data_IF_715672607597
#
_entry.id   IF_715672607597
#
_cell.length_a   1.000
_cell.length_b   1.000
_cell.length_c   1.000
_cell.angle_alpha   90.00
_cell.angle_beta   90.00
_cell.angle_gamma   90.00
#
_symmetry.space_group_name_H-M   'P 1'
#
loop_
_entity.id
_entity.type
_entity.pdbx_description
1 polymer ?
#
# COMPACT_ATOMS: atom_id res chain seq x y z
N UNK A 1 -29.79 -0.08 8.61
CA UNK A 1 -28.44 -0.56 7.17
C UNK A 1 -28.13 -1.54 8.20
N UNK A 2 -27.91 -2.83 7.78
CA UNK A 2 -27.74 -3.91 7.94
C UNK A 2 -25.52 -3.66 8.03
N UNK A 3 -25.07 -3.50 9.39
CA UNK A 3 -23.96 -3.66 9.44
C UNK A 3 -23.04 -5.09 8.82
N UNK A 4 -22.63 -4.69 7.65
CA UNK A 4 -22.02 -5.98 6.94
C UNK A 4 -20.18 -6.00 7.08
N UNK A 5 -20.18 -6.98 7.63
CA UNK A 5 -18.79 -7.81 8.13
C UNK A 5 -17.91 -7.08 7.11
N UNK A 6 -16.44 -6.24 7.99
CA UNK A 6 -15.46 -5.79 6.74
C UNK A 6 -15.04 -6.70 5.72
N UNK A 7 -15.05 -7.94 5.55
CA UNK A 7 -14.52 -8.76 5.27
C UNK A 7 -15.58 -9.38 3.49
N UNK A 8 -17.03 -8.73 4.01
CA UNK A 8 -17.81 -8.95 2.64
C UNK A 8 -17.86 -8.01 1.97
N UNK A 9 -17.44 -6.83 2.78
CA UNK A 9 -17.53 -5.94 1.46
C UNK A 9 -16.51 -5.75 0.86
N UNK A 10 -14.79 -5.87 1.39
CA UNK A 10 -13.81 -6.55 0.65
C UNK A 10 -14.19 -7.27 -0.78
N UNK A 11 -14.71 -8.62 -0.50
CA UNK A 11 -15.20 -9.73 -0.86
C UNK A 11 -15.88 -9.29 -2.04
N UNK A 12 -17.15 -8.28 -2.01
CA UNK A 12 -18.00 -7.99 -2.37
C UNK A 12 -17.37 -6.52 -4.19
N UNK A 13 -16.42 -6.00 -2.95
CA UNK A 13 -15.82 -4.88 -4.27
C UNK A 13 -14.82 -5.75 -4.99
N UNK A 14 -14.55 -7.16 -4.23
CA UNK A 14 -13.37 -7.75 -5.66
C UNK A 14 -14.77 -8.31 -6.77
N UNK A 15 -15.48 -9.00 -6.23
CA UNK A 15 -16.88 -9.69 -7.44
C UNK A 15 -17.26 -8.63 -8.32
N UNK A 16 -17.72 -6.93 -7.75
CA UNK A 16 -17.43 -5.95 -8.49
C UNK A 16 -16.79 -5.51 -9.72
N UNK A 17 -15.54 -5.38 -9.21
CA UNK A 17 -14.38 -5.50 -10.16
C UNK A 17 -13.96 -6.86 -11.56
N UNK A 18 -14.69 -8.21 -10.73
CA UNK A 18 -14.36 -9.04 -11.75
C UNK A 18 -15.28 -8.76 -12.95
N UNK A 19 -16.78 -8.52 -12.64
CA UNK A 19 -17.72 -8.09 -13.42
C UNK A 19 -17.65 -7.53 -14.49
N UNK A 20 -17.09 -6.09 -13.54
CA UNK A 20 -16.99 -4.97 -14.71
C UNK A 20 -15.83 -5.20 -15.68
N UNK A 21 -14.81 -6.35 -15.36
CA UNK A 21 -13.47 -6.21 -15.85
C UNK A 21 -14.27 -7.30 -17.59
N UNK A 22 -14.96 -8.34 -16.98
CA UNK A 22 -15.75 -8.96 -17.92
C UNK A 22 -16.34 -8.12 -19.32
N UNK A 23 -17.44 -7.35 -18.43
CA UNK A 23 -18.60 -6.91 -19.12
C UNK A 23 -17.33 -5.61 -20.16
N UNK A 24 -16.61 -5.23 -19.92
CA UNK A 24 -15.55 -4.31 -20.52
C UNK A 24 -14.88 -4.62 -22.09
N UNK A 25 -14.27 -6.28 -21.37
CA UNK A 25 -13.53 -7.11 -22.48
C UNK A 25 -14.79 -7.57 -23.20
N UNK A 26 -16.02 -7.51 -23.03
CA UNK A 26 -16.59 -8.80 -24.04
C UNK A 26 -17.39 -7.36 -24.74
N UNK A 27 -17.84 -6.06 -24.34
CA UNK A 27 -18.43 -5.03 -25.34
C UNK A 27 -16.99 -4.51 -26.20
N UNK A 28 -15.85 -4.60 -25.89
CA UNK A 28 -14.64 -4.54 -26.81
C UNK A 28 -14.08 -5.38 -27.98
N UNK A 29 -14.48 -7.31 -27.44
CA UNK A 29 -14.63 -8.00 -28.47
C UNK A 29 -15.97 -8.04 -29.17
N UNK A 30 -17.03 -7.24 -29.15
CA UNK A 30 -18.23 -7.39 -29.68
C UNK A 30 -17.82 -6.21 -30.74
N UNK A 31 -17.14 -4.82 -30.13
CA UNK A 31 -16.99 -4.19 -31.19
C UNK A 31 -16.02 -4.24 -32.39
N UNK A 32 -14.93 -4.79 -31.95
CA UNK A 32 -13.73 -5.64 -32.56
C UNK A 32 -14.30 -6.73 -33.99
N UNK A 33 -15.58 -7.41 -33.72
CA UNK A 33 -16.29 -8.32 -35.07
C UNK A 33 -17.11 -7.24 -35.61
N UNK A 34 -17.45 -6.28 -35.27
CA UNK A 34 -18.29 -5.48 -36.29
C UNK A 34 -17.46 -4.15 -37.20
N UNK A 35 -16.46 -4.20 -36.34
CA UNK A 35 -15.28 -2.91 -37.26
C UNK A 35 -14.89 -3.75 -38.77
N UNK A 36 -15.52 -4.74 -38.75
CA UNK A 36 -14.66 -4.98 -39.89
C UNK A 36 -15.90 -4.60 -41.14
N UNK A 37 -16.61 -4.21 -41.00
CA UNK A 37 -17.99 -3.42 -42.01
C UNK A 37 -17.54 -1.51 -41.76
N UNK A 38 -16.11 -1.36 -41.73
CA UNK A 38 -15.87 0.40 -41.86
C UNK A 38 -16.20 1.42 -41.16
N UNK A 39 -17.08 1.24 -40.05
CA UNK A 39 -17.30 2.88 -39.22
C UNK A 39 -15.67 3.10 -38.57
N UNK A 40 -15.88 4.57 -38.38
CA UNK A 40 -15.16 4.88 -37.23
C UNK A 40 -15.13 4.02 -35.97
N UNK A 41 -14.21 4.09 -35.21
CA UNK A 41 -14.63 3.40 -34.04
C UNK A 41 -15.22 4.58 -32.97
N UNK A 42 -16.27 3.83 -32.12
CA UNK A 42 -16.91 4.46 -31.10
C UNK A 42 -16.33 4.82 -29.83
N UNK A 43 -15.82 5.84 -29.50
CA UNK A 43 -15.07 6.08 -28.48
C UNK A 43 -14.76 4.96 -27.66
N UNK A 44 -13.80 4.87 -27.64
CA UNK A 44 -13.37 3.26 -27.23
C UNK A 44 -12.52 3.05 -26.34
N UNK A 45 -13.33 2.20 -25.22
CA UNK A 45 -12.09 2.14 -23.81
C UNK A 45 -10.95 1.71 -24.40
N UNK A 46 -9.95 2.47 -23.22
CA UNK A 46 -8.55 2.16 -23.10
C UNK A 46 -7.94 1.06 -23.43
N UNK A 47 -8.83 -0.13 -23.08
CA UNK A 47 -8.18 -1.24 -23.12
C UNK A 47 -8.28 -1.96 -24.75
N UNK A 48 -8.82 -1.35 -25.49
CA UNK A 48 -8.90 -2.03 -27.05
C UNK A 48 -7.59 -1.39 -27.82
N UNK A 49 -6.79 -0.62 -26.81
CA UNK A 49 -5.36 -0.53 -27.77
C UNK A 49 -4.31 -1.36 -27.28
N UNK A 50 -4.88 -2.64 -26.81
CA UNK A 50 -3.72 -3.62 -26.46
C UNK A 50 -4.30 -4.45 -27.42
N UNK A 51 -5.00 -4.59 -28.35
CA UNK A 51 -5.17 -5.55 -29.39
C UNK A 51 -5.96 -6.63 -28.74
N UNK A 52 -7.37 -7.80 -29.60
CA UNK A 52 -8.31 -8.39 -29.02
C UNK A 52 -7.41 -9.75 -28.33
N UNK A 53 -6.70 -10.23 -28.87
CA UNK A 53 -5.99 -11.72 -28.33
C UNK A 53 -5.46 -10.97 -26.56
N UNK A 54 -5.15 -10.25 -26.25
CA UNK A 54 -4.79 -9.74 -24.78
C UNK A 54 -6.02 -9.19 -24.07
N UNK A 55 -6.95 -8.83 -24.54
CA UNK A 55 -8.61 -8.58 -24.03
C UNK A 55 -9.12 -9.84 -23.96
N UNK A 56 -9.14 -10.61 -25.13
CA UNK A 56 -9.99 -11.68 -24.96
C UNK A 56 -9.47 -13.13 -23.69
N UNK A 57 -7.73 -12.59 -23.43
CA UNK A 57 -7.02 -13.90 -22.37
C UNK A 57 -7.64 -13.03 -20.89
N UNK A 58 -7.57 -12.06 -21.11
CA UNK A 58 -7.50 -11.01 -19.89
C UNK A 58 -9.13 -11.55 -19.36
N UNK A 59 -10.17 -11.54 -20.32
CA UNK A 59 -11.53 -11.90 -20.52
C UNK A 59 -11.98 -13.12 -19.70
N UNK A 60 -11.10 -14.23 -20.22
CA UNK A 60 -11.18 -15.68 -19.94
C UNK A 60 -10.29 -15.84 -18.50
N UNK A 61 -9.32 -15.01 -17.80
CA UNK A 61 -8.96 -15.17 -16.68
C UNK A 61 -10.06 -14.72 -15.57
N UNK A 62 -10.99 -13.23 -15.90
CA UNK A 62 -11.90 -12.59 -15.16
C UNK A 62 -13.00 -14.10 -14.68
N UNK A 63 -13.55 -14.73 -16.41
CA UNK A 63 -14.58 -15.69 -16.00
C UNK A 63 -13.97 -16.90 -14.97
N UNK A 64 -12.86 -17.20 -14.91
CA UNK A 64 -12.36 -18.11 -14.28
C UNK A 64 -12.18 -17.44 -13.06
N UNK A 65 -12.01 -16.39 -12.54
CA UNK A 65 -11.63 -15.61 -10.99
C UNK A 65 -13.36 -15.84 -10.99
N UNK A 66 -14.18 -15.16 -11.51
CA UNK A 66 -15.30 -15.23 -11.19
C UNK A 66 -15.92 -16.72 -10.53
N UNK A 67 -15.99 -17.72 -11.51
CA UNK A 67 -16.39 -18.89 -11.24
C UNK A 67 -15.60 -19.58 -10.07
N UNK A 68 -14.17 -19.20 -9.63
CA UNK A 68 -13.86 -19.74 -8.42
C UNK A 68 -14.32 -18.68 -7.34
N UNK A 69 -14.66 -17.60 -6.98
CA UNK A 69 -15.20 -16.79 -6.44
C UNK A 69 -17.06 -17.59 -6.06
N UNK A 70 -17.92 -17.78 -6.90
CA UNK A 70 -19.37 -18.43 -7.15
C UNK A 70 -19.03 -20.14 -6.19
N UNK A 71 -17.74 -20.74 -6.54
CA UNK A 71 -17.76 -21.50 -5.41
C UNK A 71 -17.29 -21.69 -4.24
N UNK A 72 -16.37 -20.93 -4.21
CA UNK A 72 -15.82 -20.00 -2.30
C UNK A 72 -17.39 -20.17 -1.70
N UNK A 73 -18.70 -18.68 -2.67
CA UNK A 73 -19.73 -18.37 -1.95
C UNK A 73 -20.83 -19.89 -1.67
N UNK A 74 -20.89 -20.50 -2.53
CA UNK A 74 -21.23 -21.99 -2.51
C UNK A 74 -20.92 -23.00 -1.58
N UNK A 75 -19.62 -22.84 -1.41
CA UNK A 75 -19.18 -23.64 -0.01
C UNK A 75 -19.31 -23.67 1.17
N UNK A 76 -19.47 -22.23 0.91
CA UNK A 76 -19.61 -21.13 2.21
C UNK A 76 -20.88 -21.73 2.88
N UNK A 77 -22.24 -21.17 1.45
CA UNK A 77 -23.79 -21.95 1.64
C UNK A 77 -24.10 -23.16 2.35
N UNK A 78 -22.87 -24.60 1.81
CA UNK A 78 -23.65 -25.82 1.67
C UNK A 78 -23.40 -26.61 3.20
N UNK A 79 -22.15 -25.78 3.59
CA UNK A 79 -21.41 -26.49 5.42
C UNK A 79 -22.52 -27.02 6.09
N UNK A 80 -23.57 -27.82 5.74
CA UNK A 80 -24.57 -28.59 6.44
C UNK A 80 -24.70 -29.93 5.93
N UNK A 81 -23.48 -30.56 5.07
CA UNK A 81 -24.19 -32.07 4.40
C UNK A 81 -22.60 -32.22 3.87
N UNK A 82 -21.72 -33.30 5.16
CA UNK A 82 -20.20 -34.48 4.81
C UNK A 82 -19.94 -35.10 3.50
N UNK A 83 -18.95 -34.93 3.25
CA UNK A 83 -18.67 -36.00 2.12
C UNK A 83 -18.40 -35.56 0.51
N UNK A 84 -17.68 -35.00 0.00
CA UNK A 84 -16.69 -35.37 -0.94
C UNK A 84 -15.77 -34.27 -1.61
N UNK A 85 -14.76 -34.21 -0.63
CA UNK A 85 -13.68 -33.27 -1.14
C UNK A 85 -12.77 -33.67 -1.47
N UNK A 86 -12.21 -34.84 -2.28
CA UNK A 86 -10.65 -35.25 -2.04
C UNK A 86 -10.20 -34.90 -3.61
N UNK A 87 -11.33 -34.89 -4.63
CA UNK A 87 -10.93 -34.65 -6.39
C UNK A 87 -11.35 -33.56 -6.91
N UNK A 88 -12.07 -32.89 -6.37
CA UNK A 88 -11.98 -31.37 -6.37
C UNK A 88 -11.68 -30.12 -6.20
N UNK A 89 -10.49 -30.23 -4.92
CA UNK A 89 -10.24 -29.63 -4.46
C UNK A 89 -8.56 -29.50 -5.12
N UNK A 90 -8.62 -30.21 -5.56
CA UNK A 90 -6.85 -30.66 -6.53
C UNK A 90 -7.19 -29.89 -7.86
N UNK A 91 -8.39 -30.17 -8.69
CA UNK A 91 -8.57 -29.59 -9.76
C UNK A 91 -8.89 -27.81 -9.60
N UNK A 92 -9.65 -27.28 -8.79
CA UNK A 92 -9.53 -26.38 -8.31
C UNK A 92 -8.36 -25.26 -7.51
N UNK A 93 -7.08 -26.15 -7.31
CA UNK A 93 -6.01 -25.70 -6.99
C UNK A 93 -5.56 -25.41 -7.93
N UNK A 94 -5.26 -26.48 -9.30
CA UNK A 94 -4.53 -26.38 -10.42
C UNK A 94 -5.28 -25.18 -11.23
N UNK A 95 -6.36 -25.21 -11.46
CA UNK A 95 -6.78 -24.19 -11.68
C UNK A 95 -6.44 -22.64 -11.35
N UNK A 96 -6.34 -22.61 -10.34
CA UNK A 96 -6.13 -21.14 -9.50
C UNK A 96 -4.89 -20.79 -9.98
N UNK A 97 -3.77 -21.90 -9.82
CA UNK A 97 -2.35 -21.36 -10.04
C UNK A 97 -2.28 -21.15 -11.49
N UNK A 98 -2.97 -22.08 -12.51
CA UNK A 98 -2.64 -21.66 -14.11
C UNK A 98 -3.19 -20.38 -13.78
N UNK A 99 -4.52 -19.92 -13.72
CA UNK A 99 -4.86 -18.39 -13.57
C UNK A 99 -3.67 -17.03 -13.02
N UNK A 100 -3.24 -17.62 -11.89
CA UNK A 100 -2.64 -16.72 -11.17
C UNK A 100 -1.07 -16.43 -12.34
N UNK A 101 -0.79 -17.42 -12.73
CA UNK A 101 0.54 -17.26 -13.79
C UNK A 101 0.50 -16.86 -15.14
N UNK A 102 -1.16 -17.11 -15.44
CA UNK A 102 -1.40 -15.79 -16.46
C UNK A 102 -1.42 -14.73 -16.37
N UNK A 103 -2.52 -14.10 -15.45
CA UNK A 103 -2.55 -13.16 -15.01
C UNK A 103 -1.24 -12.20 -14.41
N UNK A 104 0.13 -13.13 -14.09
CA UNK A 104 1.19 -12.36 -13.82
C UNK A 104 1.51 -12.22 -15.61
N UNK A 105 1.83 -13.43 -16.34
CA UNK A 105 2.11 -13.00 -18.19
C UNK A 105 1.63 -11.84 -18.39
N UNK A 106 0.55 -11.66 -17.81
CA UNK A 106 -0.29 -10.28 -18.78
C UNK A 106 0.00 -9.23 -18.32
N UNK A 107 0.57 -9.16 -16.77
CA UNK A 107 1.27 -8.05 -16.28
C UNK A 107 2.52 -7.87 -16.58
N UNK A 108 2.86 -9.10 -16.97
CA UNK A 108 4.75 -8.78 -17.71
C UNK A 108 4.68 -7.89 -18.77
N UNK A 109 3.68 -8.62 -19.81
CA UNK A 109 3.42 -8.47 -21.42
C UNK A 109 3.55 -6.78 -21.17
N UNK A 110 2.17 -6.55 -20.18
CA UNK A 110 1.88 -4.90 -20.46
C UNK A 110 2.99 -4.21 -19.62
N UNK A 111 3.94 -5.21 -18.63
CA UNK A 111 4.83 -3.52 -17.80
C UNK A 111 6.06 -3.87 -18.86
N UNK A 112 6.52 -4.81 -19.54
CA UNK A 112 7.38 -4.67 -20.87
C UNK A 112 7.33 -3.71 -21.37
N UNK A 113 5.92 -3.34 -22.07
CA UNK A 113 5.43 -2.11 -22.76
C UNK A 113 5.77 -0.37 -22.26
N UNK A 114 6.12 -0.56 -20.69
CA UNK A 114 6.66 0.56 -20.19
C UNK A 114 7.77 1.12 -20.19
N UNK A 115 8.80 0.06 -20.48
CA UNK A 115 10.16 0.75 -20.96
C UNK A 115 10.28 0.99 -22.39
N UNK A 116 9.19 1.07 -23.03
CA UNK A 116 9.02 1.67 -24.64
C UNK A 116 8.43 3.06 -24.36
N UNK A 117 7.96 3.83 -23.44
CA UNK A 117 7.86 4.85 -23.26
C UNK A 117 8.21 6.00 -21.87
N UNK A 118 8.16 7.14 -22.22
CA UNK A 118 8.04 7.89 -20.78
C UNK A 118 7.03 7.86 -20.10
N UNK A 119 6.71 7.73 -19.13
CA UNK A 119 5.49 7.73 -18.24
C UNK A 119 4.56 8.26 -18.38
N UNK A 120 4.75 9.86 -18.66
CA UNK A 120 3.88 10.99 -19.18
C UNK A 120 3.10 10.39 -20.94
N UNK A 121 4.05 9.71 -21.43
CA UNK A 121 3.83 9.53 -22.58
C UNK A 121 2.98 7.66 -23.49
N UNK A 122 3.44 6.97 -21.58
CA UNK A 122 2.39 6.02 -21.61
C UNK A 122 1.44 5.52 -21.81
N UNK A 123 0.95 4.51 -22.87
CA UNK A 123 -0.58 4.69 -23.42
C UNK A 123 -1.16 3.99 -22.14
N UNK A 124 -2.78 4.56 -22.30
CA UNK A 124 -3.17 4.06 -21.44
C UNK A 124 -3.65 2.90 -21.31
N UNK A 125 -3.93 2.00 -22.69
CA UNK A 125 -4.32 0.90 -22.62
C UNK A 125 -3.62 0.22 -21.95
N UNK A 126 -1.87 0.09 -22.05
CA UNK A 126 -0.88 -0.69 -21.51
C UNK A 126 -1.11 -0.52 -19.70
N UNK A 127 -1.59 0.53 -19.19
CA UNK A 127 -1.42 1.19 -17.85
C UNK A 127 -2.66 0.19 -16.89
N UNK A 128 -3.49 0.21 -17.99
CA UNK A 128 -5.14 -0.73 -17.36
C UNK A 128 -4.93 -1.98 -17.46
N UNK A 129 -4.38 -2.52 -18.82
CA UNK A 129 -4.26 -3.92 -18.56
C UNK A 129 -3.40 -4.51 -17.63
N UNK A 130 -2.18 -3.64 -17.16
CA UNK A 130 -1.68 -3.79 -16.08
C UNK A 130 -2.63 -4.00 -14.78
N UNK A 131 -3.15 -2.83 -14.48
CA UNK A 131 -3.84 -2.39 -13.05
C UNK A 131 -4.88 -3.51 -13.13
N UNK A 132 -5.84 -4.12 -14.33
CA UNK A 132 -6.67 -4.82 -14.13
C UNK A 132 -6.15 -6.40 -13.97
N UNK A 133 -5.01 -7.20 -14.56
CA UNK A 133 -4.36 -8.15 -13.97
C UNK A 133 -4.23 -8.01 -12.81
N UNK A 134 -3.88 -7.17 -12.23
CA UNK A 134 -2.95 -7.28 -10.82
C UNK A 134 -4.55 -7.04 -10.20
N UNK A 135 -5.52 -6.43 -10.29
CA UNK A 135 -6.75 -6.52 -9.34
C UNK A 135 -7.38 -7.73 -9.75
N UNK A 136 -7.33 -8.90 -10.60
CA UNK A 136 -7.62 -10.08 -10.81
C UNK A 136 -6.68 -10.58 -9.92
N UNK A 137 -5.29 -10.79 -9.76
CA UNK A 137 -4.56 -11.67 -9.17
C UNK A 137 -4.79 -11.03 -7.29
N UNK A 138 -5.03 -9.82 -6.99
CA UNK A 138 -5.77 -9.09 -5.50
C UNK A 138 -6.31 -9.69 -5.57
N UNK A 139 -7.68 -10.06 -6.33
CA UNK A 139 -9.04 -10.54 -5.89
C UNK A 139 -8.69 -12.58 -5.70
N UNK A 140 -7.83 -12.93 -6.60
CA UNK A 140 -7.39 -14.55 -6.58
C UNK A 140 -7.05 -14.90 -4.85
N UNK A 141 -5.70 -14.18 -4.98
CA UNK A 141 -5.05 -13.79 -3.53
C UNK A 141 -5.93 -13.83 -2.24
N UNK A 142 -6.87 -13.22 -2.42
CA UNK A 142 -7.68 -12.77 -1.41
C UNK A 142 -8.70 -13.76 -1.12
N UNK A 143 -9.02 -14.60 -1.94
CA UNK A 143 -9.73 -16.05 -1.63
C UNK A 143 -8.78 -17.39 -0.83
N UNK A 144 -7.47 -16.79 -0.78
CA UNK A 144 -6.65 -17.69 -0.54
C UNK A 144 -6.37 -17.51 0.51
N UNK A 145 -6.82 -15.96 1.11
CA UNK A 145 -6.29 -15.45 2.34
C UNK A 145 -6.79 -16.22 3.61
N UNK A 146 -6.42 -15.58 5.02
CA UNK A 146 -7.67 -15.81 5.94
C UNK A 146 -7.94 -15.35 5.93
N UNK A 147 -8.89 -14.03 5.37
CA UNK A 147 -9.96 -13.40 5.25
C UNK A 147 -11.17 -13.86 4.63
N UNK A 148 -10.45 -14.54 3.64
CA UNK A 148 -11.88 -15.15 2.80
C UNK A 148 -12.26 -16.38 3.70
N UNK A 149 -11.22 -17.46 4.40
CA UNK A 149 -11.49 -18.32 5.16
C UNK A 149 -11.88 -18.52 6.25
N UNK A 150 -12.70 -17.51 6.77
CA UNK A 150 -13.29 -17.71 7.87
C UNK A 150 -14.61 -18.83 7.59
N UNK A 151 -13.97 -20.26 7.69
CA UNK A 151 -14.35 -21.21 8.62
C UNK A 151 -13.61 -22.39 8.85
N UNK A 152 -12.52 -22.49 8.12
CA UNK A 152 -12.08 -23.90 8.37
C UNK A 152 -10.82 -24.03 9.01
N UNK A 153 -11.49 -24.23 10.29
CA UNK A 153 -9.98 -24.56 11.27
C UNK A 153 -9.76 -25.86 11.09
N UNK A 154 -9.20 -26.72 10.28
CA UNK A 154 -9.39 -27.67 10.31
C UNK A 154 -7.92 -28.03 9.36
N UNK A 155 -7.16 -27.10 8.61
CA UNK A 155 -5.36 -27.17 7.99
C UNK A 155 -5.00 -26.27 7.59
N UNK A 156 -5.31 -25.50 9.10
CA UNK A 156 -3.94 -24.37 9.20
C UNK A 156 -3.11 -25.20 9.27
N UNK A 157 -1.85 -24.90 7.97
CA UNK A 157 -0.66 -24.98 8.67
C UNK A 157 -0.29 -23.78 9.50
N UNK A 158 -0.28 -23.95 11.05
CA UNK A 158 -0.21 -23.54 12.00
C UNK A 158 1.25 -22.55 12.10
N UNK A 159 1.84 -21.95 11.35
CA UNK A 159 3.39 -21.45 11.38
C UNK A 159 2.22 -19.68 10.94
N UNK A 160 2.66 -18.91 12.08
CA UNK A 160 2.03 -17.51 12.18
C UNK A 160 2.72 -16.57 10.75
N UNK A 161 3.93 -16.96 10.75
CA UNK A 161 4.29 -16.18 8.95
C UNK A 161 3.98 -16.59 7.82
N UNK A 162 2.84 -17.43 7.97
CA UNK A 162 2.31 -17.89 6.97
C UNK A 162 0.90 -16.51 6.57
N UNK A 163 -0.02 -16.16 7.46
CA UNK A 163 -0.48 -15.45 7.63
C UNK A 163 0.37 -13.88 7.31
N UNK A 164 1.62 -13.52 7.73
CA UNK A 164 2.08 -12.15 7.39
C UNK A 164 2.15 -12.17 5.87
N UNK A 165 2.80 -13.21 5.52
CA UNK A 165 3.16 -13.64 3.38
C UNK A 165 2.16 -13.23 3.14
N UNK A 166 1.08 -13.61 3.25
CA UNK A 166 -0.40 -13.48 2.77
C UNK A 166 -0.91 -11.87 2.30
N UNK A 167 -0.99 -11.09 3.61
CA UNK A 167 -1.05 -9.65 3.86
C UNK A 167 0.26 -8.79 2.86
N UNK A 168 1.58 -9.26 3.25
CA UNK A 168 2.21 -8.80 2.53
C UNK A 168 1.99 -8.54 1.04
N UNK A 169 1.93 -9.84 0.24
CA UNK A 169 1.53 -10.59 -1.33
C UNK A 169 0.06 -9.44 -1.84
N UNK A 170 -0.93 -9.88 -0.93
CA UNK A 170 -1.66 -8.57 -1.28
C UNK A 170 -1.40 -6.74 -1.08
N UNK A 171 -0.91 -6.04 -0.37
CA UNK A 171 -0.19 -4.86 -0.31
C UNK A 171 0.45 -5.03 -1.73
N UNK A 172 1.39 -5.49 -1.41
CA UNK A 172 2.47 -5.09 -2.47
C UNK A 172 1.93 -5.26 -3.98
N UNK A 173 0.83 -6.11 -4.14
CA UNK A 173 0.14 -6.37 -5.63
C UNK A 173 -0.74 -5.20 -5.95
N UNK A 174 -1.47 -4.49 -4.81
CA UNK A 174 -1.90 -3.55 -5.29
C UNK A 174 -1.00 -1.92 -4.99
N UNK A 175 -0.02 -2.07 -3.79
CA UNK A 175 1.23 -0.87 -4.00
C UNK A 175 1.68 -0.50 -5.48
N UNK A 176 2.18 -2.16 -6.15
CA UNK A 176 3.04 -2.22 -7.12
C UNK A 176 1.82 -1.18 -8.99
N UNK A 177 0.49 -1.89 -8.43
CA UNK A 177 -0.08 -1.50 -9.19
C UNK A 177 -0.23 0.58 -9.36
N UNK A 178 -0.20 0.69 -8.03
CA UNK A 178 -0.32 2.33 -7.80
C UNK A 178 1.18 2.88 -8.80
N UNK A 179 2.08 2.60 -8.22
CA UNK A 179 3.29 3.02 -8.26
C UNK A 179 3.59 2.94 -9.80
N UNK A 180 3.39 1.68 -10.54
CA UNK A 180 4.23 1.48 -11.91
C UNK A 180 2.84 2.02 -12.73
N UNK A 181 1.93 1.70 -12.42
CA UNK A 181 0.86 1.96 -13.73
C UNK A 181 -0.39 2.73 -13.02
N UNK A 182 0.02 3.77 -11.97
CA UNK A 182 -0.60 5.06 -11.71
C UNK A 182 -2.35 4.67 -11.12
N UNK A 183 -2.30 3.18 -10.93
CA UNK A 183 -4.02 2.49 -11.39
C UNK A 183 -4.72 3.03 -12.04
N UNK A 184 -4.24 2.93 -13.55
CA UNK A 184 -4.98 3.60 -14.92
C UNK A 184 -6.32 2.55 -14.67
N UNK A 185 -7.74 3.24 -15.22
CA UNK A 185 -8.73 2.71 -15.26
C UNK A 185 -9.89 3.68 -15.35
N UNK A 186 -10.66 4.12 -16.58
CA UNK A 186 -11.65 4.87 -15.91
C UNK A 186 -13.02 4.69 -14.72
N UNK A 187 -12.95 3.63 -15.49
CA UNK A 187 -14.57 2.59 -14.64
C UNK A 187 -14.03 2.15 -12.88
N UNK A 188 -12.87 1.55 -12.76
CA UNK A 188 -12.76 1.34 -12.15
C UNK A 188 -10.73 1.68 -11.46
N UNK A 189 -9.95 1.84 -11.80
CA UNK A 189 -8.96 2.30 -11.75
C UNK A 189 -8.63 2.68 -10.70
N UNK A 190 -8.11 4.20 -10.18
CA UNK A 190 -7.61 4.28 -8.41
C UNK A 190 -8.57 4.31 -7.80
N UNK A 191 -9.74 4.69 -7.73
CA UNK A 191 -10.96 4.37 -7.09
C UNK A 191 -10.85 3.26 -6.35
N UNK A 192 -10.87 2.35 -7.31
CA UNK A 192 -10.73 0.84 -6.84
C UNK A 192 -9.66 0.62 -5.99
N UNK A 193 -8.73 0.59 -6.15
CA UNK A 193 -7.93 0.57 -5.48
C UNK A 193 -7.43 1.17 -3.94
N UNK A 194 -7.45 2.23 -4.23
CA UNK A 194 -7.87 2.82 -2.94
C UNK A 194 -8.97 2.45 -2.09
N UNK A 195 -10.17 1.89 -2.41
CA UNK A 195 -11.53 0.99 -1.57
C UNK A 195 -10.85 0.20 -0.79
N UNK A 196 -10.19 -0.96 -1.67
CA UNK A 196 -9.78 -2.39 -1.68
C UNK A 196 -8.56 -2.16 -0.52
N UNK A 197 -7.59 -1.09 -0.91
CA UNK A 197 -6.84 -0.83 0.35
C UNK A 197 -7.61 -0.40 1.57
N UNK A 198 -8.52 0.62 1.66
CA UNK A 198 -9.45 1.12 3.14
C UNK A 198 -10.19 -0.24 3.25
N UNK A 199 -10.74 -1.05 3.10
CA UNK A 199 -11.16 -2.29 3.24
C UNK A 199 -10.36 -3.04 3.89
N UNK A 200 -9.57 -3.73 3.08
CA UNK A 200 -8.34 -3.95 3.25
C UNK A 200 -7.47 -4.09 4.96
N UNK A 201 -7.44 -3.03 5.07
CA UNK A 201 -6.81 -2.38 6.18
C UNK A 201 -8.05 -2.39 7.63
N UNK A 202 -9.15 -2.22 7.63
CA UNK A 202 -10.04 -2.23 7.81
C UNK A 202 -10.41 -4.03 8.22
N UNK A 203 -10.12 -4.87 8.02
CA UNK A 203 -10.28 -6.33 7.84
C UNK A 203 -9.17 -6.66 8.11
N UNK A 204 -8.18 -6.60 8.17
CA UNK A 204 -6.45 -6.77 8.93
C UNK A 204 -6.50 -6.32 10.09
N UNK A 205 -7.31 -4.78 10.60
CA UNK A 205 -7.19 -4.32 12.21
C UNK A 205 -7.95 -5.31 12.82
N UNK A 206 -9.26 -5.92 12.38
CA UNK A 206 -10.15 -6.49 13.34
C UNK A 206 -9.58 -7.57 13.47
N UNK A 207 -9.13 -8.38 12.58
CA UNK A 207 -8.60 -9.30 12.87
C UNK A 207 -7.36 -9.57 14.04
N UNK A 208 -6.60 -8.62 13.57
CA UNK A 208 -5.35 -8.38 15.04
C UNK A 208 -5.41 -8.14 16.01
N UNK A 209 -6.71 -7.05 16.01
CA UNK A 209 -7.50 -7.32 17.82
C UNK A 209 -8.37 -8.62 18.30
N UNK A 210 -8.75 -9.07 17.20
CA UNK A 210 -9.51 -10.76 17.71
C UNK A 210 -8.51 -11.91 18.57
N UNK A 211 -6.99 -11.35 17.74
CA UNK A 211 -6.68 -12.90 18.63
C UNK A 211 -5.04 -12.34 19.63
N UNK A 212 -5.65 -11.37 20.60
CA UNK A 212 -5.06 -11.01 21.49
C UNK A 212 -5.88 -11.78 22.90
N UNK A 213 -7.34 -11.93 22.41
CA UNK A 213 -8.52 -12.58 23.97
C UNK A 213 -8.31 -14.01 24.14
N UNK A 214 -7.55 -14.89 23.34
CA UNK A 214 -7.44 -16.03 23.18
C UNK A 214 -6.44 -16.42 24.68
N UNK A 215 -5.57 -15.52 25.11
CA UNK A 215 -4.93 -16.22 26.11
C UNK A 215 -5.70 -16.19 27.70
N UNK A 216 -6.03 -17.18 27.69
CA UNK A 216 -6.67 -17.80 29.07
C UNK A 216 -6.59 -16.45 29.96
N UNK A 217 -8.01 -16.57 30.43
CA UNK A 217 -9.11 -16.25 31.97
C UNK A 217 -10.39 -16.73 31.75
N UNK A 218 -10.59 -17.84 32.58
CA UNK A 218 -11.66 -18.29 33.08
C UNK A 218 -12.21 -17.64 34.11
N UNK A 219 -14.00 -17.00 33.81
CA UNK A 219 -15.03 -16.56 34.41
C UNK A 219 -14.93 -15.03 33.98
N UNK A 220 -15.84 -14.29 33.68
CA UNK A 220 -17.29 -14.17 34.64
C UNK A 220 -18.02 -13.78 33.37
N UNK A 221 -19.57 -14.30 33.39
CA UNK A 221 -20.39 -13.91 32.80
C UNK A 221 -21.06 -12.34 33.01
N UNK A 222 -21.32 -11.62 31.99
CA UNK A 222 -22.48 -10.67 32.37
C UNK A 222 -22.62 -9.55 30.53
N UNK A 223 -23.33 -9.82 30.44
CA UNK A 223 -23.75 -8.80 29.42
C UNK A 223 -24.39 -7.35 29.28
N UNK A 224 -22.93 -6.43 28.95
CA UNK A 224 -22.61 -5.21 29.31
C UNK A 224 -23.77 -4.48 28.37
N UNK A 225 -24.50 -3.52 28.65
CA UNK A 225 -25.62 -2.66 28.17
C UNK A 225 -25.35 -1.44 26.83
N UNK A 226 -25.49 -1.99 25.95
CA UNK A 226 -26.05 -0.78 24.48
C UNK A 226 -25.73 0.95 24.98
N UNK A 227 -24.65 1.14 24.39
CA UNK A 227 -24.38 2.41 24.21
C UNK A 227 -24.69 3.07 22.85
N UNK A 228 -24.96 4.22 22.91
CA UNK A 228 -25.20 4.97 21.88
C UNK A 228 -24.36 5.46 20.50
N UNK A 229 -24.99 5.80 19.34
CA UNK A 229 -24.50 6.32 18.41
C UNK A 229 -23.19 7.66 18.48
N UNK A 230 -22.39 7.74 18.19
CA UNK A 230 -21.07 8.28 17.98
C UNK A 230 -20.56 8.37 16.54
N UNK A 231 -20.04 9.29 15.62
CA UNK A 231 -19.55 9.38 14.65
C UNK A 231 -18.52 8.27 14.28
N UNK A 232 -18.22 7.13 13.14
CA UNK A 232 -16.93 6.40 13.03
C UNK A 232 -15.89 7.33 12.66
N UNK A 233 -14.98 7.59 13.98
CA UNK A 233 -13.57 7.83 13.61
C UNK A 233 -12.98 6.66 14.31
N UNK A 234 -12.24 5.95 13.21
CA UNK A 234 -11.29 4.52 13.57
C UNK A 234 -9.67 4.97 14.06
N UNK A 235 -9.86 5.24 15.21
CA UNK A 235 -8.75 5.35 15.97
C UNK A 235 -8.01 3.91 16.55
N UNK A 236 -7.01 3.60 15.59
CA UNK A 236 -6.47 2.30 15.38
C UNK A 236 -6.06 2.19 16.57
N UNK A 237 -6.19 1.59 17.30
CA UNK A 237 -5.91 1.02 18.49
C UNK A 237 -5.27 0.38 18.57
N UNK A 238 -3.81 -0.48 18.04
CA UNK A 238 -2.83 -1.23 17.40
C UNK A 238 -2.22 -1.44 18.70
N UNK A 239 -2.30 -2.70 19.58
CA UNK A 239 -0.90 -2.38 20.44
C UNK A 239 -0.05 -3.00 19.82
N UNK A 240 0.93 -2.19 20.00
CA UNK A 240 2.69 -2.62 19.63
C UNK A 240 2.53 -2.72 21.25
N UNK A 241 3.74 -3.48 21.44
CA UNK A 241 3.75 -3.70 22.98
C UNK A 241 3.90 -2.59 23.98
N UNK A 242 3.24 -2.17 25.29
CA UNK A 242 2.97 -1.24 25.66
C UNK A 242 4.64 -0.29 26.54
N UNK A 243 5.33 -0.74 25.63
CA UNK A 243 6.72 0.40 25.70
C UNK A 243 7.19 0.82 24.28
N UNK A 244 6.66 0.68 23.27
CA UNK A 244 7.37 1.43 21.96
C UNK A 244 6.05 2.65 21.48
N UNK A 245 4.55 3.15 22.28
CA UNK A 245 3.92 4.07 22.08
C UNK A 245 4.40 5.45 22.22
N UNK A 246 5.10 5.72 23.32
CA UNK A 246 5.82 6.75 23.44
C UNK A 246 7.44 7.57 22.82
N UNK A 247 7.77 6.51 21.69
CA UNK A 247 9.42 6.08 21.21
C UNK A 247 8.98 7.76 20.28
N UNK A 248 9.75 8.70 20.13
CA UNK A 248 9.85 9.55 19.00
C UNK A 248 10.66 9.69 18.52
N UNK A 249 10.97 10.02 16.56
CA UNK A 249 12.18 9.99 16.40
C UNK A 249 13.31 11.16 17.05
N UNK A 250 14.29 10.75 16.74
CA UNK A 250 15.62 11.76 17.44
C UNK A 250 15.32 12.83 16.61
N UNK A 251 15.51 14.05 17.76
CA UNK A 251 15.60 15.42 17.33
C UNK A 251 17.46 16.09 16.58
N UNK A 252 17.89 14.85 17.04
CA UNK A 252 19.51 15.17 16.56
C UNK A 252 19.81 15.12 14.83
N UNK A 253 20.12 16.62 14.79
CA UNK A 253 20.79 16.91 13.37
C UNK A 253 21.71 16.59 13.47
N UNK A 254 22.56 15.68 12.10
CA UNK A 254 23.56 15.19 12.00
C UNK A 254 24.42 16.33 11.27
N UNK A 255 24.46 17.15 10.84
CA UNK A 255 25.00 18.71 10.26
C UNK A 255 23.86 19.42 9.73
N UNK A 256 24.66 20.78 10.09
CA UNK A 256 23.83 21.91 10.35
C UNK A 256 25.23 22.82 9.49
N UNK A 257 24.99 23.16 8.30
CA UNK A 257 25.62 23.94 7.05
C UNK A 257 26.00 25.30 7.60
N UNK A 258 27.31 25.75 7.49
CA UNK A 258 27.42 27.62 8.09
C UNK A 258 26.40 28.13 7.00
N UNK A 259 25.16 29.36 7.58
CA UNK A 259 24.81 30.20 6.54
C UNK A 259 25.22 31.40 6.78
N UNK A 260 25.96 31.83 5.80
CA UNK A 260 26.43 33.17 5.68
C UNK A 260 25.38 34.26 5.23
N UNK A 261 24.35 33.70 4.41
CA UNK A 261 23.14 34.77 4.41
C UNK A 261 21.98 34.03 4.56
N UNK A 262 21.39 34.59 5.82
CA UNK A 262 19.90 33.67 6.15
C UNK A 262 19.00 34.12 5.23
N UNK A 263 18.16 33.31 4.82
CA UNK A 263 16.61 33.71 4.70
C UNK A 263 16.27 34.52 5.58
N UNK A 264 15.22 35.74 4.97
CA UNK A 264 14.18 36.53 6.01
C UNK A 264 13.46 35.38 6.51
N UNK A 265 13.40 35.74 7.94
CA UNK A 265 12.12 34.61 8.52
C UNK A 265 11.08 35.81 8.98
N UNK A 266 9.53 35.29 9.19
CA UNK A 266 8.46 36.15 9.39
C UNK A 266 7.80 35.06 10.28
N UNK A 267 6.91 36.03 11.16
CA UNK A 267 5.86 34.77 12.01
C UNK A 267 4.50 34.99 11.50
N UNK A 268 4.22 33.95 10.64
CA UNK A 268 2.60 33.85 9.95
C UNK A 268 1.82 35.43 9.69
N UNK A 269 2.73 35.70 8.84
CA UNK A 269 1.85 36.63 8.33
C UNK A 269 0.64 36.90 7.93
N UNK A 270 -0.42 38.20 7.54
CA UNK A 270 -1.62 37.77 7.43
C UNK A 270 -1.35 38.14 5.83
N UNK A 271 -2.68 37.21 5.17
CA UNK A 271 -2.22 37.07 3.95
C UNK A 271 -2.22 38.73 2.69
N UNK A 272 -2.86 39.29 2.93
CA UNK A 272 -2.67 40.92 3.22
C UNK A 272 -1.06 41.68 2.85
N UNK A 273 -0.43 41.06 3.91
CA UNK A 273 1.31 41.10 4.11
C UNK A 273 1.73 40.14 3.00
N UNK A 274 1.35 39.10 3.19
CA UNK A 274 2.12 38.07 2.07
C UNK A 274 1.70 38.43 0.84
N UNK A 275 0.80 38.68 0.38
CA UNK A 275 0.28 39.41 -0.87
C UNK A 275 1.36 40.68 -1.40
N UNK A 276 1.12 41.98 -0.81
CA UNK A 276 2.27 43.10 -0.53
C UNK A 276 3.41 42.73 -0.70
N UNK A 277 4.34 41.48 0.02
CA UNK A 277 5.26 40.64 -0.50
C UNK A 277 5.29 40.49 -1.81
N UNK A 278 4.92 39.67 -2.31
CA UNK A 278 4.75 38.82 -3.46
C UNK A 278 4.25 39.89 -4.76
N UNK A 279 4.21 41.29 -4.68
CA UNK A 279 3.96 42.25 -5.13
C UNK A 279 4.97 43.40 -6.03
N UNK A 280 5.55 42.98 -4.06
CA UNK A 280 6.34 44.57 -4.08
C UNK A 280 7.86 43.74 -4.31
N UNK A 281 7.93 43.27 -5.37
CA UNK A 281 9.44 42.44 -5.31
C UNK A 281 10.77 43.79 -5.41
N UNK A 282 11.53 43.98 -4.97
CA UNK A 282 12.69 44.87 -5.00
C UNK A 282 13.60 44.49 -6.41
N UNK A 283 13.16 43.30 -6.86
CA UNK A 283 14.10 43.11 -8.59
C UNK A 283 12.39 43.05 -9.27
N UNK A 284 12.15 43.78 -9.92
CA UNK A 284 11.06 43.40 -11.21
C UNK A 284 11.24 42.34 -11.80
N UNK A 285 12.33 42.20 -12.01
CA UNK A 285 13.21 40.39 -13.13
C UNK A 285 13.22 39.45 -12.35
N UNK A 286 13.40 39.50 -11.23
CA UNK A 286 13.41 38.07 -10.60
C UNK A 286 12.55 38.29 -9.46
N UNK A 287 11.70 38.94 -9.07
CA UNK A 287 10.75 38.75 -8.13
C UNK A 287 10.74 38.52 -6.89
N UNK A 288 10.04 38.11 -5.84
CA UNK A 288 10.17 38.50 -4.42
C UNK A 288 11.74 37.30 -4.05
N UNK A 289 12.03 37.54 -3.07
CA UNK A 289 13.01 37.33 -2.37
C UNK A 289 12.92 35.82 -1.89
N UNK A 290 13.42 34.91 -1.52
CA UNK A 290 12.87 33.56 -0.13
C UNK A 290 12.50 34.51 1.12
N UNK A 291 11.46 33.44 1.23
CA UNK A 291 10.69 33.75 3.21
C UNK A 291 10.97 32.75 3.68
N UNK A 292 11.21 32.47 5.21
CA UNK A 292 11.16 31.38 5.98
C UNK A 292 9.95 32.20 6.46
N UNK A 293 8.48 31.51 6.46
CA UNK A 293 7.22 31.31 7.49
C UNK A 293 7.17 30.66 8.34
N UNK A 294 6.85 30.97 9.84
CA UNK A 294 7.09 30.15 10.79
C UNK A 294 5.66 30.25 11.28
N UNK A 295 5.09 29.55 12.51
CA UNK A 295 4.16 29.36 12.90
C UNK A 295 2.50 29.29 11.93
N UNK A 296 2.73 29.28 10.12
CA UNK A 296 1.70 28.93 9.70
C UNK A 296 0.99 27.97 9.83
N UNK A 297 1.52 26.65 10.07
CA UNK A 297 1.18 25.13 9.94
C UNK A 297 0.49 24.04 11.42
N UNK A 298 0.68 25.27 12.05
CA UNK A 298 -0.17 24.82 13.43
C UNK A 298 -1.25 24.49 13.76
N UNK A 299 -2.29 24.06 12.88
CA UNK A 299 -3.42 23.73 12.13
C UNK A 299 -3.34 22.00 12.10
N UNK A 300 -1.70 21.61 11.62
CA UNK A 300 -1.88 20.55 10.80
C UNK A 300 -1.95 19.06 12.08
N UNK A 301 -2.51 18.39 11.62
CA UNK A 301 -3.22 17.37 12.40
C UNK A 301 -1.72 16.78 12.83
N UNK A 302 -0.76 16.66 11.86
CA UNK A 302 0.81 15.57 11.57
C UNK A 302 1.74 16.47 12.69
N UNK A 303 1.40 17.66 13.67
CA UNK A 303 1.94 18.10 14.59
C UNK A 303 1.27 17.39 16.06
N UNK A 304 -0.03 17.39 15.99
CA UNK A 304 -0.38 17.09 17.55
C UNK A 304 -1.51 15.23 17.15
N UNK A 305 -2.32 15.70 16.77
CA UNK A 305 -3.28 14.38 16.77
C UNK A 305 -2.98 13.50 15.99
N UNK A 306 -2.22 13.40 15.31
CA UNK A 306 -1.90 12.59 14.40
C UNK A 306 -0.17 12.30 13.85
N UNK A 307 0.10 12.15 15.32
CA UNK A 307 2.22 13.15 15.37
C UNK A 307 2.87 12.11 14.79
N UNK A 308 3.62 12.61 13.56
CA UNK A 308 4.33 12.30 12.38
C UNK A 308 5.80 12.06 13.12
N UNK A 309 5.83 12.56 14.17
CA UNK A 309 7.62 12.10 14.86
C UNK A 309 6.91 10.77 15.75
N UNK A 310 6.22 10.35 15.65
CA UNK A 310 5.76 8.74 16.06
C UNK A 310 5.87 7.98 15.41
N UNK A 311 7.00 7.10 15.33
CA UNK A 311 7.20 5.68 14.32
C UNK A 311 6.29 4.58 14.35
N UNK A 312 5.35 4.89 15.23
CA UNK A 312 4.28 3.84 15.63
C UNK A 312 2.94 4.24 15.01
N UNK A 313 2.61 5.44 14.91
CA UNK A 313 1.73 6.06 13.84
C UNK A 313 2.17 5.91 12.15
N UNK A 314 3.34 6.20 11.81
CA UNK A 314 3.87 5.96 10.48
C UNK A 314 3.71 4.97 10.68
N UNK A 315 3.59 3.81 11.29
CA UNK A 315 3.66 2.12 11.02
C UNK A 315 2.06 1.94 10.68
N UNK A 316 1.21 2.14 11.64
CA UNK A 316 0.05 2.20 11.61
C UNK A 316 -0.80 2.40 10.57
N UNK A 317 -0.30 3.42 10.00
CA UNK A 317 -0.75 4.10 8.55
C UNK A 317 -0.88 3.23 7.37
N UNK A 318 0.05 2.39 7.61
CA UNK A 318 0.98 1.62 6.72
C UNK A 318 1.03 0.29 6.51
N UNK A 319 0.18 -0.60 7.38
CA UNK A 319 -0.42 -1.86 7.44
C UNK A 319 0.70 -2.42 8.55
N UNK A 320 1.30 -1.60 9.36
CA UNK A 320 2.39 -1.79 10.34
C UNK A 320 3.52 -1.47 9.43
N UNK A 321 3.98 -0.62 8.60
CA UNK A 321 4.67 -0.26 7.83
C UNK A 321 5.41 -1.45 6.31
N UNK A 322 4.22 -1.98 6.32
CA UNK A 322 3.86 -3.19 5.16
C UNK A 322 4.00 -2.38 3.06
N UNK A 323 3.49 -1.47 3.44
CA UNK A 323 3.18 -0.51 2.55
C UNK A 323 4.96 -0.09 1.47
N UNK A 324 4.41 -0.48 0.38
CA UNK A 324 5.14 -0.45 -0.53
C UNK A 324 6.16 1.13 -1.04
N UNK A 325 7.72 1.50 -0.86
CA UNK A 325 7.89 3.35 -1.28
C UNK A 325 9.12 3.06 -1.98
N UNK A 326 9.04 3.84 -3.00
CA UNK A 326 10.56 4.24 -4.19
C UNK A 326 11.57 4.69 -3.25
N UNK A 327 12.97 4.09 -2.80
CA UNK A 327 13.61 4.90 -2.17
C UNK A 327 14.88 5.23 -3.28
N UNK A 328 15.20 6.00 -3.03
CA UNK A 328 16.81 6.24 -3.94
C UNK A 328 17.99 6.21 -2.92
N UNK A 329 18.40 5.51 -3.50
CA UNK A 329 19.69 4.57 -2.86
C UNK A 329 21.17 5.25 -3.19
N UNK A 330 21.78 6.20 -2.69
CA UNK A 330 22.76 7.00 -2.61
C UNK A 330 23.06 7.99 -2.54
N UNK A 331 24.28 8.59 -2.46
CA UNK A 331 24.67 10.18 -1.99
C UNK A 331 24.02 11.00 -2.92
N UNK A 332 24.12 11.08 -4.58
CA UNK A 332 23.83 11.94 -5.25
C UNK A 332 23.07 11.09 -6.45
N UNK A 333 22.07 11.52 -7.36
CA UNK A 333 21.22 11.01 -8.45
C UNK A 333 22.53 11.45 -9.82
N UNK A 334 23.46 11.95 -9.50
CA UNK A 334 24.80 11.99 -10.29
C UNK A 334 25.86 11.13 -10.31
N UNK A 335 25.92 10.48 -8.89
CA UNK A 335 26.68 9.65 -8.56
C UNK A 335 26.24 8.21 -9.25
N UNK A 336 27.64 6.76 -9.37
CA UNK A 336 27.20 5.94 -10.32
C UNK A 336 26.45 4.87 -9.35
N UNK A 337 26.74 4.92 -8.26
CA UNK A 337 26.37 4.35 -7.07
C UNK A 337 25.09 4.68 -6.69
N UNK A 338 24.09 5.43 -7.28
CA UNK A 338 22.62 6.24 -7.19
C UNK A 338 21.83 4.95 -8.11
N UNK A 339 20.95 4.55 -7.11
CA UNK A 339 19.47 3.92 -8.13
C UNK A 339 18.05 3.71 -7.03
N UNK A 340 17.51 3.74 -7.57
CA UNK A 340 16.02 3.58 -6.89
C UNK A 340 15.61 1.81 -6.78
N UNK A 341 15.23 1.78 -5.06
CA UNK A 341 14.65 0.16 -4.98
C UNK A 341 12.87 0.36 -4.52
N UNK A 342 12.01 -0.24 -4.53
CA UNK A 342 10.87 -0.74 -3.81
C UNK A 342 11.01 -1.28 -2.78
N UNK A 343 11.25 -0.73 -1.79
CA UNK A 343 11.31 -1.63 -0.29
C UNK A 343 10.25 -1.51 0.81
N UNK A 344 9.49 -1.70 1.48
CA UNK A 344 8.54 -1.40 2.69
C UNK A 344 8.87 -0.71 3.50
N UNK A 345 7.70 0.51 3.93
CA UNK A 345 7.75 1.20 4.51
C UNK A 345 8.84 0.76 5.93
N UNK A 346 8.73 -0.06 6.29
CA UNK A 346 8.98 -0.47 7.91
C UNK A 346 10.64 -1.16 7.19
N UNK A 347 11.02 -1.36 5.97
CA UNK A 347 12.41 -1.42 5.89
C UNK A 347 13.31 -0.18 5.56
N UNK A 348 12.48 0.44 5.17
CA UNK A 348 13.07 2.24 5.21
C UNK A 348 13.46 2.85 6.17
N UNK A 349 12.33 2.68 7.38
CA UNK A 349 12.68 3.17 8.53
C UNK A 349 13.33 2.56 9.16
N UNK A 350 13.31 1.35 9.54
CA UNK A 350 14.60 0.55 10.21
C UNK A 350 16.08 0.70 9.67
N UNK A 351 16.35 0.73 7.96
CA UNK A 351 17.35 0.51 8.03
C UNK A 351 18.16 1.63 7.77
N UNK A 352 17.17 2.59 7.31
CA UNK A 352 18.11 3.82 6.87
C UNK A 352 17.67 5.11 8.19
N UNK A 353 16.26 5.42 9.06
CA UNK A 353 16.44 6.15 9.90
C UNK A 353 16.25 5.73 11.50
N UNK A 354 16.13 4.41 11.99
CA UNK A 354 16.68 4.52 13.20
C UNK A 354 16.44 3.06 13.38
N UNK A 355 17.08 2.16 13.43
CA UNK A 355 17.46 0.61 14.19
C UNK A 355 17.04 -0.09 15.41
N UNK A 356 16.96 1.43 15.95
CA UNK A 356 16.08 0.78 17.49
C UNK A 356 15.10 0.27 17.25
N UNK A 357 13.82 1.03 16.08
CA UNK A 357 12.89 0.26 16.08
C UNK A 357 12.14 -0.94 16.18
N UNK A 358 13.05 -1.77 15.82
CA UNK A 358 12.71 -3.16 16.33
C UNK A 358 13.67 -4.20 16.66
N UNK A 359 14.65 -3.45 17.50
CA UNK A 359 16.03 -4.37 18.45
C UNK A 359 14.64 -4.93 19.40
N UNK A 360 14.46 -5.25 19.55
CA UNK A 360 13.71 -5.97 21.04
C UNK A 360 12.11 -6.71 20.68
N UNK A 361 12.52 -7.97 19.04
CA UNK A 361 11.83 -9.40 19.34
C UNK A 361 12.93 -10.72 19.46
N UNK A 362 13.97 -10.43 20.15
CA UNK A 362 14.89 -11.41 20.75
C UNK A 362 15.04 -11.53 22.31
N UNK A 363 14.43 -12.73 22.23
CA UNK A 363 14.12 -13.61 23.86
C UNK A 363 15.42 -12.81 24.92
N UNK A 364 14.63 -12.59 25.81
CA UNK A 364 15.48 -12.23 27.10
C UNK A 364 15.50 -13.82 28.10
N UNK A 365 16.08 -14.73 27.46
CA UNK A 365 16.39 -16.35 27.36
C UNK A 365 17.32 -16.63 27.33
N UNK A 366 19.02 -16.28 27.75
CA UNK A 366 20.11 -16.83 27.67
C UNK A 366 21.08 -15.58 28.75
N UNK A 367 21.29 -15.28 29.73
CA UNK A 367 21.97 -14.53 30.84
C UNK A 367 22.18 -16.06 31.68
N UNK A 368 23.10 -16.41 30.94
CA UNK A 368 24.10 -17.56 31.82
C UNK A 368 24.30 -19.11 30.55
N UNK A 369 25.82 -18.26 30.39
CA UNK A 369 26.94 -19.38 30.91
C UNK A 369 28.13 -18.75 30.54
N UNK A 370 29.59 -19.15 31.16
CA UNK A 370 31.09 -18.33 30.99
C UNK A 370 31.29 -18.62 29.78
N UNK A 371 32.28 -18.52 29.57
CA UNK A 371 33.26 -18.63 27.98
C UNK A 371 33.98 -19.79 28.66
N UNK A 372 33.91 -21.31 27.45
CA UNK A 372 34.35 -22.47 27.49
C UNK A 372 35.05 -22.13 26.04
N UNK A 373 36.73 -22.54 26.08
CA UNK A 373 37.10 -22.80 24.81
C UNK A 373 36.79 -24.02 24.06
N UNK A 374 36.90 -23.98 22.80
CA UNK A 374 37.82 -24.99 21.83
C UNK A 374 37.56 -24.35 20.85
N UNK A 375 39.02 -24.96 20.38
CA UNK A 375 39.84 -25.05 18.64
C UNK A 375 39.61 -25.58 18.18
N UNK A 376 39.36 -25.30 16.75
CA UNK A 376 39.39 -26.19 15.57
C UNK A 376 38.18 -26.73 14.41
N UNK A 377 37.97 -25.82 13.28
CA UNK A 377 38.19 -26.08 12.42
C UNK A 377 38.12 -24.89 11.73
N UNK A 378 39.20 -25.44 11.00
CA UNK A 378 39.87 -24.30 9.70
C UNK A 378 38.83 -24.54 8.21
N UNK A 379 39.20 -23.45 7.28
CA UNK A 379 38.64 -23.19 6.12
C UNK A 379 37.28 -22.45 6.10
N UNK A 380 37.56 -20.96 5.36
CA UNK A 380 38.61 -20.11 4.40
C UNK A 380 38.63 -18.63 4.78
N UNK A 381 39.58 -17.84 4.63
CA UNK A 381 39.91 -15.95 5.09
C UNK A 381 39.36 -15.54 3.70
N UNK A 382 38.78 -14.90 3.61
CA UNK A 382 38.18 -13.96 2.47
C UNK A 382 37.44 -12.32 3.27
N UNK A 383 38.48 -11.84 3.57
CA UNK A 383 37.87 -10.38 3.13
C UNK A 383 37.50 -9.90 4.69
N UNK A 384 38.26 -9.27 5.49
CA UNK A 384 38.24 -8.32 6.09
C UNK A 384 36.81 -7.44 6.52
N UNK A 385 35.86 -7.54 7.61
CA UNK A 385 35.25 -6.79 8.34
C UNK A 385 35.83 -5.01 8.26
N UNK A 386 35.57 -4.31 7.39
CA UNK A 386 35.97 -3.09 7.57
C UNK A 386 34.29 -2.59 7.63
N UNK A 387 33.88 -2.08 8.74
CA UNK A 387 32.24 -1.56 8.88
C UNK A 387 31.91 -0.74 7.34
N UNK A 388 31.42 -1.24 6.60
CA UNK A 388 30.64 -0.86 5.25
C UNK A 388 29.57 0.13 5.54
N UNK A 389 30.45 1.20 5.29
CA UNK A 389 29.27 2.37 5.44
C UNK A 389 28.07 2.31 4.94
N UNK A 390 27.15 1.92 5.22
CA UNK A 390 25.39 2.05 4.95
C UNK A 390 25.26 2.89 3.43
N UNK A 391 24.81 2.51 2.81
CA UNK A 391 24.33 3.72 1.75
C UNK A 391 23.34 4.85 1.53
N UNK A 392 23.15 5.93 1.81
CA UNK A 392 22.47 7.08 2.31
C UNK A 392 21.52 6.56 1.53
N UNK A 393 20.35 6.58 2.16
CA UNK A 393 18.74 6.50 1.54
C UNK A 393 17.30 7.30 1.71
N UNK A 394 17.08 8.03 0.81
CA UNK A 394 15.78 8.84 0.62
C UNK A 394 14.59 8.41 0.04
N UNK A 395 13.86 8.82 0.59
CA UNK A 395 12.05 8.74 0.35
C UNK A 395 11.85 9.74 -0.35
N UNK A 396 12.55 10.26 -1.37
CA UNK A 396 12.54 12.05 -2.16
C UNK A 396 11.38 11.51 -3.84
N UNK A 397 10.86 12.98 -3.80
CA UNK A 397 10.12 13.06 -4.66
C UNK A 397 9.04 12.00 -5.70
N UNK A 398 8.18 11.40 -4.51
CA UNK A 398 7.37 10.43 -4.65
C UNK A 398 6.39 11.30 -3.89
N UNK A 399 5.13 11.08 -5.07
CA UNK A 399 3.80 11.46 -3.92
C UNK A 399 2.82 10.49 -3.54
N UNK A 400 3.59 11.01 -2.08
CA UNK A 400 3.03 9.97 -0.99
C UNK A 400 1.63 10.18 -1.16
N UNK A 401 1.93 11.28 -0.36
CA UNK A 401 -0.06 11.59 -0.11
C UNK A 401 -0.69 10.87 -1.29
N UNK A 402 -0.57 10.71 -2.28
CA UNK A 402 -1.65 9.91 -3.35
C UNK A 402 -1.55 8.87 -3.03
N UNK A 403 -0.27 7.99 -2.96
CA UNK A 403 -0.44 6.64 -2.42
C UNK A 403 -0.94 6.31 -1.16
N UNK A 404 -0.90 7.27 0.19
CA UNK A 404 -1.46 7.17 1.43
C UNK A 404 -2.11 8.15 1.83
N UNK A 405 -3.89 8.18 1.64
CA UNK A 405 -4.67 8.75 1.55
C UNK A 405 -4.69 9.47 3.15
N UNK A 406 -4.28 8.44 3.81
CA UNK A 406 -4.92 9.05 5.79
C UNK A 406 -3.94 9.77 5.91
N UNK A 407 -2.57 9.86 5.52
CA UNK A 407 -1.46 10.94 5.86
C UNK A 407 -1.98 12.16 5.07
N UNK A 408 -2.33 12.14 3.91
CA UNK A 408 -2.88 13.30 3.26
C UNK A 408 -4.14 13.95 4.55
N UNK A 409 -4.50 13.41 5.09
CA UNK A 409 -5.99 13.55 6.18
C UNK A 409 -4.73 14.90 7.33
N UNK A 410 -3.79 14.23 7.22
CA UNK A 410 -3.31 15.18 8.72
C UNK A 410 -2.17 16.39 7.91
N UNK A 411 -2.56 16.75 6.90
CA UNK A 411 -1.75 17.77 6.47
C UNK A 411 -2.65 19.12 5.71
N UNK A 412 -2.60 20.26 5.58
CA UNK A 412 -3.94 21.31 5.04
C UNK A 412 -2.93 22.24 4.43
N UNK A 413 -3.43 22.31 3.12
CA UNK A 413 -3.22 23.52 2.14
C UNK A 413 -2.63 24.20 2.92
N UNK A 414 -1.60 25.19 2.77
CA UNK A 414 -1.19 26.47 3.16
C UNK A 414 -2.33 27.39 3.35
N UNK A 415 -2.79 28.77 3.48
CA UNK A 415 -4.10 29.74 3.11
C UNK A 415 -3.11 30.62 2.07
N UNK A 416 -1.58 30.66 2.36
CA UNK A 416 -0.95 31.31 0.90
C UNK A 416 -1.13 30.72 -0.33
N UNK A 417 -1.25 29.74 -0.54
CA UNK A 417 -1.43 29.23 -1.58
C UNK A 417 -2.84 29.64 -2.55
N UNK A 418 -3.43 30.15 -1.72
CA UNK A 418 -4.81 30.74 -2.50
C UNK A 418 -4.44 31.98 -3.51
N UNK A 419 -4.81 31.82 -4.40
CA UNK A 419 -4.43 33.36 -5.02
C UNK A 419 -5.32 34.40 -5.21
N UNK A 420 -6.62 33.62 -5.01
CA UNK A 420 -8.25 34.88 -5.20
C UNK A 420 -8.86 34.76 -3.94
N UNK A 421 -9.31 35.40 -3.00
CA UNK A 421 -9.85 35.40 -2.01
C UNK A 421 -11.45 34.80 -2.46
N UNK A 422 -11.49 34.28 -3.45
CA UNK A 422 -12.93 33.92 -3.79
C UNK A 422 -13.12 31.86 -4.25
N UNK A 423 -11.78 31.60 -3.90
CA UNK A 423 -11.46 30.37 -4.10
C UNK A 423 -11.08 29.45 -2.68
N UNK A 424 -11.14 29.49 -1.41
CA UNK A 424 -10.93 28.85 -0.63
C UNK A 424 -12.49 28.03 0.17
#
# INVERSE_FOLDING_TARGET
MTDSAPTHDLLRHCVDAVLTIQHECADILLSAKHDNQGQPPITGTSLAGCGSALVDLLSRQADIVNNLYQEHVSTTTADITETAAGEGNSRSSQQYNLVLKRLEDIASIAYSKFYAYLFKDLPVCWRQLYTDSRMLKFCLLLLKSPYAAAQHELDRSDSPDDAGDCVDELVKTLDLTLILAGAAGERRGRRWIDRALELLHVTWAAQSAGQETNGHSVCDDRPTKRAKLAEIHVEPQLHSNHQNTEAIFSTYEPFTPPVTRPIKTVQAPSIDEFQTYMDRAQDSGLGPEPLVIRNALGAWPALGKSPWNQPSYLLSQTFGGRRLVPVEIGRSYVDEGWGQKLITFREFLHEYIDPTLLSRAKDPSNAGTTPQNDNNQTISASSKDTPSVKPVAYLAQHQLFAQLPSLRNDILVPDYCCKDSDTC
#
